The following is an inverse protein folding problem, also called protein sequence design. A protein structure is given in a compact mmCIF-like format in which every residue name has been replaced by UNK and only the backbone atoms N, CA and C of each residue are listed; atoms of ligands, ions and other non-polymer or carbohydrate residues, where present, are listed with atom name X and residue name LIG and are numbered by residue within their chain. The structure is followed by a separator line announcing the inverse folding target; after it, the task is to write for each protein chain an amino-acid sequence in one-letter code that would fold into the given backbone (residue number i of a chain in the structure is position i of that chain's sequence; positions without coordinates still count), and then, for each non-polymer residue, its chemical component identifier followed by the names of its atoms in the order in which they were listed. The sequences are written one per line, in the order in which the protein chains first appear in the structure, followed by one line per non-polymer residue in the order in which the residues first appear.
data_IF_069141878916
#
_entry.id   IF_069141878916
#
_cell.length_a   1.000
_cell.length_b   1.000
_cell.length_c   1.000
_cell.angle_alpha   90.00
_cell.angle_beta   90.00
_cell.angle_gamma   90.00
#
_symmetry.space_group_name_H-M   'P 1'
#
loop_
_entity.id
_entity.type
_entity.pdbx_description
1 polymer ?
#
# COMPACT_ATOMS: atom_id res chain seq x y z
N UNK A 1 27.89 -3.68 7.85
CA UNK A 1 28.56 -3.91 6.45
C UNK A 1 27.48 -2.75 5.53
N UNK A 2 28.28 -2.45 4.83
CA UNK A 2 27.94 -1.66 3.95
C UNK A 2 27.43 -2.10 2.31
N UNK A 3 26.38 -1.93 1.71
CA UNK A 3 26.15 -2.39 0.67
C UNK A 3 26.30 -1.79 -0.35
N UNK A 4 27.50 -0.83 -0.35
CA UNK A 4 27.27 0.11 -1.55
C UNK A 4 27.84 -0.18 -3.28
N UNK A 5 28.41 -1.18 -2.64
CA UNK A 5 29.06 -2.35 -4.02
C UNK A 5 28.04 -3.47 -4.12
N UNK A 6 27.06 -3.66 -3.56
CA UNK A 6 26.06 -4.45 -3.97
C UNK A 6 25.08 -4.15 -5.08
N UNK A 7 24.99 -2.85 -5.25
CA UNK A 7 24.60 -1.97 -5.99
C UNK A 7 25.18 -1.41 -7.12
N UNK A 8 24.78 -1.63 -8.61
CA UNK A 8 25.74 -0.60 -9.34
C UNK A 8 24.99 0.42 -10.09
N UNK A 9 23.44 0.77 -8.88
CA UNK A 9 23.18 2.01 -9.02
C UNK A 9 23.24 3.15 -7.82
N UNK A 10 24.82 3.05 -8.07
CA UNK A 10 25.62 3.84 -6.86
C UNK A 10 25.55 5.37 -7.55
N UNK A 11 24.86 6.05 -7.95
CA UNK A 11 24.11 7.03 -8.40
C UNK A 11 23.02 7.80 -7.28
N UNK A 12 22.23 6.24 -7.77
CA UNK A 12 21.07 6.00 -6.61
C UNK A 12 21.11 6.12 -4.86
N UNK A 13 22.53 5.64 -5.01
CA UNK A 13 23.22 5.45 -3.26
C UNK A 13 23.31 6.92 -3.17
N UNK A 14 24.01 7.47 -3.70
CA UNK A 14 24.35 8.60 -3.35
C UNK A 14 23.26 9.46 -3.24
N UNK A 15 22.05 9.74 -3.95
CA UNK A 15 20.87 10.24 -3.79
C UNK A 15 20.37 9.98 -1.96
N UNK A 16 19.82 8.37 -2.15
CA UNK A 16 19.69 8.09 -0.67
C UNK A 16 19.94 8.78 0.32
N UNK A 17 22.06 8.88 0.37
CA UNK A 17 22.38 9.39 1.33
C UNK A 17 21.72 10.64 1.85
N UNK A 18 21.47 11.37 1.29
CA UNK A 18 21.08 13.00 0.66
C UNK A 18 20.13 12.74 1.69
N UNK A 19 19.21 11.72 1.74
CA UNK A 19 17.86 12.19 2.42
C UNK A 19 17.39 11.31 3.52
N UNK A 20 17.19 12.15 4.65
CA UNK A 20 17.51 11.84 6.01
C UNK A 20 16.10 11.62 6.45
N UNK A 21 15.14 10.70 7.25
CA UNK A 21 14.30 10.56 7.74
C UNK A 21 14.71 9.75 9.26
N UNK A 22 13.84 10.47 10.46
CA UNK A 22 13.89 9.74 11.40
C UNK A 22 14.10 8.63 11.66
N UNK A 23 14.40 7.35 12.77
CA UNK A 23 13.33 6.78 13.16
C UNK A 23 12.48 7.00 13.47
N UNK A 24 11.84 8.08 14.16
CA UNK A 24 10.29 8.05 14.50
C UNK A 24 9.41 8.30 13.01
N UNK A 25 10.04 9.18 12.57
CA UNK A 25 9.26 9.24 11.29
C UNK A 25 9.18 8.15 10.31
N UNK A 26 10.08 7.03 10.03
CA UNK A 26 9.91 6.47 9.64
C UNK A 26 8.83 5.15 9.65
N UNK A 27 9.29 5.32 11.58
CA UNK A 27 8.30 4.02 12.56
C UNK A 27 6.69 5.12 12.44
N UNK A 28 6.24 6.47 12.42
CA UNK A 28 5.47 6.82 12.03
C UNK A 28 4.76 6.51 10.98
N UNK A 29 5.17 6.78 9.58
CA UNK A 29 5.20 6.74 8.17
C UNK A 29 4.45 4.76 7.69
N UNK A 30 5.05 4.00 8.86
CA UNK A 30 5.13 2.47 8.30
C UNK A 30 3.73 1.85 9.28
N UNK A 31 2.94 2.91 10.27
CA UNK A 31 2.06 3.26 11.35
C UNK A 31 0.87 3.80 10.08
N UNK A 32 1.47 4.91 10.04
CA UNK A 32 0.30 5.00 9.02
C UNK A 32 -0.18 4.21 7.94
N UNK A 33 0.56 3.67 7.09
CA UNK A 33 0.23 2.85 5.96
C UNK A 33 -0.63 1.16 6.95
N UNK A 34 -0.52 0.89 8.01
CA UNK A 34 -0.88 -0.21 8.97
C UNK A 34 -1.85 0.29 8.80
N UNK A 35 -2.42 1.11 9.63
CA UNK A 35 -3.81 1.27 10.24
C UNK A 35 -4.66 2.14 9.44
N UNK A 36 -4.13 2.30 8.25
CA UNK A 36 -4.93 2.71 6.93
C UNK A 36 -5.55 1.70 6.37
N UNK A 37 -4.59 0.26 6.31
CA UNK A 37 -4.93 -0.54 5.70
C UNK A 37 -5.93 -1.50 6.59
N UNK A 38 -5.61 -1.32 7.25
CA UNK A 38 -6.33 -2.18 8.40
C UNK A 38 -7.98 -1.61 8.80
N UNK A 39 -8.34 -0.64 8.70
CA UNK A 39 -9.29 0.00 8.35
C UNK A 39 -10.10 -0.19 7.59
N UNK A 40 -9.44 -0.03 6.77
CA UNK A 40 -10.10 -0.22 4.95
C UNK A 40 -10.87 -1.88 5.23
N UNK A 41 -10.20 -3.01 5.38
CA UNK A 41 -10.10 -4.35 5.71
C UNK A 41 -11.64 -4.40 6.55
N UNK A 42 -11.12 -4.11 8.11
CA UNK A 42 -12.05 -3.44 9.39
C UNK A 42 -13.28 -3.56 8.95
N UNK A 43 -13.64 -2.08 8.40
CA UNK A 43 -14.43 -1.41 8.27
C UNK A 43 -15.20 -1.82 6.74
N UNK A 44 -14.81 -2.59 6.18
CA UNK A 44 -15.13 -2.82 4.91
C UNK A 44 -16.13 -1.92 4.02
N UNK A 45 -17.49 -3.12 3.35
CA UNK A 45 -17.62 -1.70 1.77
C UNK A 45 -18.63 -0.72 2.65
N UNK A 46 -19.20 -1.10 3.67
CA UNK A 46 -19.97 0.07 4.06
C UNK A 46 -19.59 1.28 4.32
N UNK A 47 -17.90 1.51 4.82
CA UNK A 47 -17.53 2.55 4.97
C UNK A 47 -16.30 2.90 4.06
N UNK A 48 -16.09 1.97 3.13
CA UNK A 48 -15.38 2.25 2.10
C UNK A 48 -14.76 3.23 1.62
N UNK A 49 -15.78 4.37 1.08
CA UNK A 49 -15.50 5.43 0.31
C UNK A 49 -15.00 6.28 1.29
N UNK A 50 -15.64 6.67 2.48
CA UNK A 50 -15.37 7.26 3.61
C UNK A 50 -13.72 7.14 3.93
N UNK A 51 -13.23 5.91 4.15
CA UNK A 51 -11.72 5.46 4.58
C UNK A 51 -11.13 5.59 3.51
N UNK A 52 -11.68 5.67 2.10
CA UNK A 52 -10.59 5.37 0.95
C UNK A 52 -10.29 7.01 0.99
N UNK A 53 -11.61 7.89 0.73
CA UNK A 53 -10.91 9.62 0.97
C UNK A 53 -10.62 10.16 2.22
N UNK A 54 -10.27 9.29 3.15
CA UNK A 54 -9.27 9.55 4.94
C UNK A 54 -7.81 9.54 4.14
N UNK A 55 -7.74 8.09 3.74
CA UNK A 55 -6.61 7.85 3.94
C UNK A 55 -5.55 7.61 2.56
N UNK A 56 -6.42 7.88 1.42
CA UNK A 56 -5.58 8.42 0.18
C UNK A 56 -5.57 9.23 -0.51
N UNK A 57 -4.90 10.16 -1.24
CA UNK A 57 -5.07 11.42 -2.03
C UNK A 57 -5.97 11.14 -3.08
N UNK A 58 -6.80 12.65 -3.36
CA UNK A 58 -7.92 12.09 -4.50
C UNK A 58 -7.50 11.56 -6.12
N UNK A 59 -5.92 11.90 -6.15
CA UNK A 59 -5.66 11.73 -7.32
C UNK A 59 -4.78 10.38 -7.47
N UNK A 60 -4.83 9.40 -6.43
CA UNK A 60 -3.72 8.27 -5.98
C UNK A 60 -3.76 7.60 -7.40
N UNK A 61 -2.40 7.58 -7.36
CA UNK A 61 -2.11 6.46 -8.68
C UNK A 61 -1.67 5.22 -8.24
N UNK A 62 -2.36 3.98 -8.83
CA UNK A 62 -2.59 3.10 -8.32
C UNK A 62 -2.19 1.82 -9.59
N UNK A 63 -1.02 1.35 -9.35
CA UNK A 63 -0.21 0.21 -10.30
C UNK A 63 -0.71 -1.50 -9.58
N UNK A 64 -1.39 -1.98 -10.36
CA UNK A 64 -1.78 -3.27 -10.12
C UNK A 64 -1.24 -3.96 -11.13
N UNK A 65 -1.71 -5.51 -10.85
CA UNK A 65 -1.26 -6.34 -11.64
C UNK A 65 -2.87 -6.69 -12.79
N UNK A 66 -1.84 -7.26 -14.28
CA UNK A 66 -3.22 -7.77 -15.18
C UNK A 66 -4.24 -8.67 -14.48
N UNK A 67 -5.47 -7.98 -14.96
CA UNK A 67 -5.66 -7.33 -15.96
C UNK A 67 -6.38 -6.06 -15.21
N UNK A 68 -5.93 -5.69 -13.92
CA UNK A 68 -6.24 -4.38 -13.08
C UNK A 68 -5.86 -3.24 -14.14
N UNK A 69 -3.80 -3.35 -13.81
CA UNK A 69 -3.53 -2.44 -14.87
C UNK A 69 -3.11 -1.48 -13.82
N UNK A 70 -2.85 0.07 -14.36
CA UNK A 70 -2.98 1.15 -13.29
C UNK A 70 -4.06 2.11 -13.72
N UNK A 71 -4.71 2.53 -12.56
CA UNK A 71 -5.71 3.78 -12.71
C UNK A 71 -5.16 5.00 -12.03
N UNK A 72 -5.88 5.69 -11.84
CA UNK A 72 -5.76 7.53 -11.27
C UNK A 72 -7.12 7.43 -10.20
N UNK A 73 -6.80 8.01 -9.38
CA UNK A 73 -8.22 8.45 -8.80
C UNK A 73 -8.79 7.70 -7.42
N UNK A 74 -9.25 8.05 -6.37
CA UNK A 74 -10.18 7.17 -5.59
C UNK A 74 -11.36 6.48 -6.22
N UNK A 75 -12.10 7.03 -7.35
CA UNK A 75 -13.24 6.24 -7.40
C UNK A 75 -13.40 4.96 -8.35
N UNK A 76 -11.96 5.13 -8.86
CA UNK A 76 -11.26 3.70 -9.87
C UNK A 76 -10.66 2.96 -8.88
N UNK A 77 -10.02 3.69 -8.36
CA UNK A 77 -9.50 2.34 -7.19
C UNK A 77 -10.27 1.39 -5.98
N UNK A 78 -12.07 2.56 -5.80
CA UNK A 78 -13.21 1.47 -5.48
C UNK A 78 -13.57 0.84 -6.61
N UNK A 79 -13.73 1.30 -7.66
CA UNK A 79 -14.68 0.54 -8.32
C UNK A 79 -14.44 -1.06 -8.76
N UNK A 80 -12.88 -0.62 -9.08
CA UNK A 80 -11.80 -1.84 -9.95
C UNK A 80 -11.24 -2.26 -9.16
N UNK A 81 -11.04 -2.27 -7.94
CA UNK A 81 -10.18 -2.77 -6.42
C UNK A 81 -10.79 -3.27 -5.34
N UNK A 82 -11.22 -2.42 -4.81
CA UNK A 82 -11.71 -2.99 -3.46
C UNK A 82 -13.46 -3.12 -3.60
N UNK A 83 -14.04 -2.71 -4.28
CA UNK A 83 -15.50 -3.31 -4.41
C UNK A 83 -15.70 -4.64 -5.08
N UNK A 84 -14.69 -5.16 -6.04
CA UNK A 84 -14.64 -6.63 -6.58
C UNK A 84 -14.29 -7.40 -5.65
N UNK A 85 -13.19 -7.21 -4.45
CA UNK A 85 -12.41 -7.69 -3.71
C UNK A 85 -13.01 -8.17 -2.67
N UNK A 86 -14.03 -7.06 -2.29
CA UNK A 86 -15.36 -7.09 -1.00
C UNK A 86 -16.26 -7.92 -1.60
N UNK A 87 -16.67 -7.91 -2.91
CA UNK A 87 -17.65 -8.88 -3.26
C UNK A 87 -17.37 -10.09 -3.53
N UNK A 88 -16.48 -10.35 -3.88
CA UNK A 88 -15.62 -11.62 -3.91
C UNK A 88 -15.27 -12.11 -2.97
N UNK A 89 -14.78 -12.09 -1.59
CA UNK A 89 -14.64 -12.20 -0.48
C UNK A 89 -15.50 -10.95 0.79
N UNK A 90 -16.87 -11.54 1.26
CA UNK A 90 -17.14 -10.87 2.05
C UNK A 90 -16.78 -10.27 3.39
N UNK A 91 -15.86 -11.56 3.80
CA UNK A 91 -15.12 -12.21 5.33
C UNK A 91 -13.73 -11.70 4.82
N UNK A 92 -13.16 -11.16 4.22
CA UNK A 92 -11.40 -10.54 3.76
C UNK A 92 -11.23 -10.51 5.03
N UNK A 93 -10.27 -10.86 5.28
CA UNK A 93 -9.03 -10.64 6.21
C UNK A 93 -7.89 -10.52 5.86
N UNK A 94 -6.95 -9.47 6.65
CA UNK A 94 -5.68 -9.32 6.15
C UNK A 94 -4.70 -9.61 7.26
N UNK A 95 -3.90 -10.44 7.11
CA UNK A 95 -2.58 -11.02 8.38
C UNK A 95 -1.28 -9.92 7.53
N UNK A 96 -0.79 -8.67 8.72
CA UNK A 96 0.62 -8.69 7.84
C UNK A 96 1.50 -9.53 8.40
N UNK A 97 2.50 -9.76 7.36
CA UNK A 97 3.98 -10.26 7.68
C UNK A 97 5.31 -9.27 7.84
N UNK A 98 5.10 -8.52 7.05
CA UNK A 98 6.05 -7.58 7.24
C UNK A 98 5.77 -6.36 6.98
N UNK A 99 6.73 -5.16 7.52
CA UNK A 99 6.66 -3.75 7.01
C UNK A 99 7.71 -3.00 6.99
N UNK A 100 8.30 -2.68 6.05
CA UNK A 100 9.53 -1.98 5.72
C UNK A 100 9.15 -0.72 5.23
N UNK A 101 9.72 0.44 6.09
CA UNK A 101 9.45 1.86 5.76
C UNK A 101 11.00 2.13 5.37
N UNK A 102 11.31 3.58 4.51
CA UNK A 102 12.79 4.42 4.45
C UNK A 102 12.15 5.46 3.40
N UNK A 103 13.60 5.72 2.46
CA UNK A 103 13.36 6.66 1.82
C UNK A 103 14.13 6.10 0.49
N UNK A 104 13.85 6.67 -1.02
CA UNK A 104 14.47 6.03 -1.83
C UNK A 104 13.98 6.94 -3.21
N UNK A 105 15.63 7.83 -3.69
CA UNK A 105 15.34 8.82 -4.76
C UNK A 105 14.50 9.85 -3.69
N UNK A 106 14.52 10.26 -3.40
CA UNK A 106 13.82 11.81 -2.73
C UNK A 106 12.18 11.79 -2.02
N UNK A 107 11.97 10.00 -2.05
CA UNK A 107 10.27 9.80 -1.77
C UNK A 107 10.69 9.11 -0.92
N UNK A 108 9.63 9.20 0.15
CA UNK A 108 9.19 8.26 1.37
C UNK A 108 8.37 6.68 0.61
N UNK A 109 8.84 5.64 1.36
CA UNK A 109 8.34 5.03 0.55
C UNK A 109 7.93 3.75 2.11
N UNK A 110 6.75 3.32 2.40
CA UNK A 110 6.20 1.93 2.89
C UNK A 110 5.79 0.86 1.91
N UNK A 111 6.32 -0.21 2.71
CA UNK A 111 6.08 -1.77 2.01
C UNK A 111 5.77 -2.38 2.75
N UNK A 112 4.86 -3.61 2.30
CA UNK A 112 4.11 -4.85 3.12
C UNK A 112 3.84 -5.80 2.65
N UNK A 113 4.22 -7.03 3.06
CA UNK A 113 4.11 -8.06 3.15
C UNK A 113 2.81 -8.82 3.72
N UNK A 114 1.77 -9.43 3.38
CA UNK A 114 0.47 -9.63 3.63
C UNK A 114 -0.18 -10.72 3.07
N UNK A 115 -0.99 -11.49 3.68
CA UNK A 115 -1.81 -12.60 3.51
C UNK A 115 -3.41 -11.85 4.03
N UNK A 116 -4.08 -12.10 2.52
CA UNK A 116 -5.29 -11.99 2.22
C UNK A 116 -6.05 -13.58 2.23
N UNK A 117 -7.04 -13.56 3.25
CA UNK A 117 -8.06 -14.50 2.99
C UNK A 117 -9.52 -14.45 3.40
N UNK A 118 -9.93 -15.24 2.59
CA UNK A 118 -11.87 -14.92 3.42
C UNK A 118 -12.11 -16.34 1.84
N UNK A 119 -13.54 -16.77 2.29
CA UNK A 119 -14.42 -17.22 1.45
C UNK A 119 -15.08 -16.93 0.27
N UNK A 120 -14.86 -17.30 -0.91
CA UNK A 120 -14.74 -16.84 -2.07
C UNK A 120 -16.47 -16.87 -1.92
N UNK A 121 -16.77 -15.94 -2.96
CA UNK A 121 -18.38 -15.91 -2.79
C UNK A 121 -19.37 -15.95 -4.42
N UNK A 122 -18.04 -14.92 -5.48
CA UNK A 122 -18.23 -13.88 -6.38
C UNK A 122 -17.14 -13.95 -7.04
N UNK A 123 -16.89 -14.40 -8.51
CA UNK A 123 -15.95 -14.12 -9.31
C UNK A 123 -15.39 -12.47 -9.09
N UNK A 124 -14.19 -12.21 -9.09
CA UNK A 124 -13.55 -10.76 -9.50
C UNK A 124 -13.49 -10.19 -10.71
N UNK A 125 -13.19 -11.00 -11.42
CA UNK A 125 -12.97 -10.47 -13.22
C UNK A 125 -14.49 -10.95 -14.20
#
# INVERSE_FOLDING_TARGET
MKIENFDTGLKGQKDIENIIITPEENYNNKQKVRDSLKKIIQMGKSKLNDNLNECFSSDVKVNCFHPINEFTGIEKFKEDFWLPLFESFPDLERREQLVLGGTFRDKVQVGSISTLSGVFKKSWL
#
